data_IF_107298403732
#
_entry.id   IF_107298403732
#
_cell.length_a   1.000
_cell.length_b   1.000
_cell.length_c   1.000
_cell.angle_alpha   90.00
_cell.angle_beta   90.00
_cell.angle_gamma   90.00
#
_symmetry.space_group_name_H-M   'P 1'
#
loop_
_entity.id
_entity.type
_entity.pdbx_description
1 polymer ?
#
# COMPACT_ATOMS: atom_id res chain seq x y z
N UNK A 1 -28.28 7.77 14.84
CA UNK A 1 -27.62 8.32 15.35
C UNK A 1 -26.32 8.85 13.87
N UNK A 2 -25.95 10.01 14.05
CA UNK A 2 -24.93 10.72 12.96
C UNK A 2 -23.96 9.51 12.55
N UNK A 3 -23.51 8.83 13.44
CA UNK A 3 -22.31 7.68 13.08
C UNK A 3 -22.00 7.26 11.79
N UNK A 4 -22.91 6.85 11.19
CA UNK A 4 -22.77 6.30 10.03
C UNK A 4 -22.08 7.22 8.79
N UNK A 5 -22.38 8.11 8.58
CA UNK A 5 -21.56 9.81 8.35
C UNK A 5 -20.32 10.03 8.43
N UNK A 6 -20.11 9.64 9.97
CA UNK A 6 -18.44 9.88 10.06
C UNK A 6 -17.65 9.04 10.05
N UNK A 7 -17.88 7.49 9.89
CA UNK A 7 -16.50 6.60 9.45
C UNK A 7 -17.22 6.41 8.32
N UNK A 8 -17.74 6.34 6.97
CA UNK A 8 -17.48 6.81 5.85
C UNK A 8 -16.87 7.71 5.20
N UNK A 9 -16.86 9.26 6.03
CA UNK A 9 -15.85 10.38 5.52
C UNK A 9 -14.70 9.78 6.14
N UNK A 10 -14.40 9.27 7.34
CA UNK A 10 -12.95 9.02 7.94
C UNK A 10 -12.25 8.36 7.10
N UNK A 11 -12.97 7.12 6.28
CA UNK A 11 -12.01 6.38 5.11
C UNK A 11 -11.53 7.25 4.15
N UNK A 12 -12.68 8.04 4.01
CA UNK A 12 -12.86 8.57 2.41
C UNK A 12 -11.85 9.79 2.50
N UNK A 13 -11.68 10.38 3.67
CA UNK A 13 -10.89 11.53 3.83
C UNK A 13 -9.20 11.09 3.84
N UNK A 14 -8.64 10.16 3.38
CA UNK A 14 -7.15 9.54 3.61
C UNK A 14 -7.11 8.52 2.35
N UNK A 15 -7.71 7.50 2.75
CA UNK A 15 -7.02 6.14 1.59
C UNK A 15 -7.91 6.38 -0.07
N UNK A 16 -9.10 6.11 0.38
CA UNK A 16 -10.25 5.86 -0.97
C UNK A 16 -10.09 7.24 -1.84
N UNK A 17 -9.44 8.23 -1.29
CA UNK A 17 -9.46 9.58 -2.51
C UNK A 17 -8.04 9.69 -3.52
N UNK A 18 -7.36 8.53 -2.55
CA UNK A 18 -5.53 8.85 -3.53
C UNK A 18 -5.74 7.06 -4.27
N UNK A 19 -6.67 6.27 -4.10
CA UNK A 19 -6.76 4.99 -4.52
C UNK A 19 -7.26 4.88 -5.93
N UNK A 20 -6.19 4.05 -7.06
CA UNK A 20 -6.32 3.96 -8.33
C UNK A 20 -7.38 2.81 -8.30
N UNK A 21 -7.48 1.73 -7.31
CA UNK A 21 -8.37 0.59 -7.22
C UNK A 21 -8.41 0.36 -5.55
N UNK A 22 -9.51 -0.26 -5.72
CA UNK A 22 -9.89 -1.11 -4.49
C UNK A 22 -10.23 -2.63 -4.51
N UNK A 23 -9.72 -3.38 -3.75
CA UNK A 23 -9.67 -4.67 -3.98
C UNK A 23 -10.37 -5.35 -2.27
N UNK A 24 -11.55 -5.67 -2.47
CA UNK A 24 -12.01 -6.71 -1.88
C UNK A 24 -11.51 -7.85 -1.57
N UNK A 25 -10.18 -7.96 -0.51
CA UNK A 25 -9.79 -9.40 -0.13
C UNK A 25 -10.69 -10.29 0.42
N UNK A 26 -10.49 -11.69 0.30
CA UNK A 26 -11.47 -12.88 0.60
C UNK A 26 -12.63 -12.82 -0.17
N UNK A 27 -12.83 -12.79 -1.56
CA UNK A 27 -14.10 -13.40 -2.60
C UNK A 27 -14.82 -14.13 -2.24
N UNK A 28 -14.19 -15.39 -1.85
CA UNK A 28 -14.40 -16.70 -1.36
C UNK A 28 -15.36 -16.94 -0.42
N UNK A 29 -15.97 -15.81 0.54
CA UNK A 29 -16.36 -16.01 1.55
C UNK A 29 -17.28 -15.35 1.63
N UNK A 30 -18.48 -15.74 2.72
CA UNK A 30 -20.03 -14.67 2.08
C UNK A 30 -20.04 -13.55 2.78
N UNK A 31 -20.36 -12.65 2.02
CA UNK A 31 -20.19 -11.04 2.11
C UNK A 31 -19.70 -10.73 1.65
N UNK A 32 -18.53 -10.87 0.68
CA UNK A 32 -17.66 -10.30 -0.03
C UNK A 32 -18.08 -9.12 -1.34
N UNK A 33 -19.49 -9.92 -1.61
CA UNK A 33 -20.15 -9.39 -2.42
C UNK A 33 -20.92 -8.06 -1.92
N UNK A 34 -21.44 -8.18 -0.42
CA UNK A 34 -22.11 -7.29 -0.04
C UNK A 34 -21.10 -5.88 0.40
N UNK A 35 -20.06 -6.32 1.05
CA UNK A 35 -18.94 -5.74 1.27
C UNK A 35 -18.01 -4.46 -0.48
N UNK A 36 -18.37 -5.06 -0.95
CA UNK A 36 -18.00 -4.42 -2.66
C UNK A 36 -19.25 -3.43 -2.98
N UNK A 37 -20.61 -4.20 -2.81
CA UNK A 37 -21.79 -3.46 -3.20
C UNK A 37 -21.74 -2.08 -2.44
N UNK A 38 -21.50 -2.12 -0.67
CA UNK A 38 -21.38 -1.05 0.15
C UNK A 38 -20.40 -0.28 -0.55
N UNK A 39 -18.87 -0.72 -0.62
CA UNK A 39 -17.86 0.30 -1.12
C UNK A 39 -18.07 0.73 -2.26
N UNK A 40 -19.26 0.38 -3.61
CA UNK A 40 -19.09 1.11 -4.76
C UNK A 40 -20.23 1.91 -4.28
N UNK A 41 -21.24 2.08 -2.99
CA UNK A 41 -22.44 3.00 -3.52
C UNK A 41 -21.48 3.93 -2.46
N UNK A 42 -21.21 3.77 -1.52
CA UNK A 42 -20.22 4.72 -0.60
C UNK A 42 -19.22 5.72 -1.31
N UNK A 43 -18.54 5.55 -2.79
CA UNK A 43 -17.60 5.73 -3.60
C UNK A 43 -19.11 6.35 -4.39
N UNK A 44 -20.34 6.15 -5.10
CA UNK A 44 -20.99 7.05 -5.98
C UNK A 44 -21.74 7.98 -5.32
N UNK A 45 -22.11 7.98 -4.11
CA UNK A 45 -22.49 9.19 -3.16
C UNK A 45 -22.22 10.33 -2.91
N UNK A 46 -20.80 9.70 -2.59
CA UNK A 46 -19.59 10.98 -2.51
C UNK A 46 -19.43 11.97 -3.77
N UNK A 47 -19.67 11.50 -5.04
CA UNK A 47 -19.05 11.93 -6.42
C UNK A 47 -20.66 12.62 -6.40
N UNK A 48 -21.67 12.22 -6.44
CA UNK A 48 -23.31 13.65 -6.52
C UNK A 48 -23.29 15.06 -5.82
N UNK A 49 -22.23 14.59 -4.23
CA UNK A 49 -22.11 16.11 -3.81
C UNK A 49 -20.98 16.80 -4.53
N UNK A 50 -20.13 16.61 -4.65
CA UNK A 50 -18.50 16.48 -5.18
C UNK A 50 -19.06 17.79 -6.87
N UNK A 51 -19.80 16.82 -7.60
CA UNK A 51 -20.90 18.13 -8.86
C UNK A 51 -21.61 19.27 -8.26
N UNK A 52 -22.07 19.51 -7.15
CA UNK A 52 -22.51 20.67 -7.12
C UNK A 52 -21.22 21.98 -6.54
N UNK A 53 -19.84 21.39 -6.58
CA UNK A 53 -19.31 22.54 -6.26
C UNK A 53 -18.00 23.06 -7.23
N UNK A 54 -18.63 23.02 -8.26
CA UNK A 54 -17.43 24.47 -9.14
C UNK A 54 -15.98 22.80 -10.03
N UNK A 55 -15.52 24.40 -10.09
CA UNK A 55 -14.45 23.89 -10.76
C UNK A 55 -13.12 23.00 -10.46
N UNK A 56 -13.51 22.02 -9.22
CA UNK A 56 -12.53 21.49 -8.89
C UNK A 56 -12.11 19.83 -9.49
N UNK A 57 -10.93 19.48 -9.57
CA UNK A 57 -10.75 18.59 -9.92
C UNK A 57 -11.78 17.25 -9.48
N UNK A 58 -12.40 16.77 -10.15
CA UNK A 58 -12.83 15.33 -10.68
C UNK A 58 -12.25 14.49 -9.33
N UNK A 59 -12.88 13.88 -8.05
CA UNK A 59 -12.68 12.91 -7.36
C UNK A 59 -12.68 11.65 -8.27
N UNK A 60 -11.32 11.32 -7.76
CA UNK A 60 -10.88 10.19 -8.54
C UNK A 60 -11.91 8.56 -8.03
N UNK A 61 -12.51 7.41 -8.97
CA UNK A 61 -13.49 7.02 -8.74
C UNK A 61 -12.72 5.64 -9.12
N UNK A 62 -12.00 5.10 -7.62
CA UNK A 62 -11.43 3.76 -8.00
C UNK A 62 -12.13 2.51 -8.07
N UNK A 63 -12.31 1.83 -8.96
CA UNK A 63 -12.79 1.07 -8.94
C UNK A 63 -12.56 -0.41 -8.26
N UNK A 64 -13.50 -0.81 -8.03
CA UNK A 64 -14.01 -1.59 -6.99
C UNK A 64 -13.63 -3.16 -7.27
N UNK A 65 -12.61 -3.99 -7.12
CA UNK A 65 -12.72 -5.42 -7.47
C UNK A 65 -12.70 -6.33 -5.97
N UNK A 66 -13.20 -7.60 -6.42
CA UNK A 66 -13.03 -8.57 -5.69
C UNK A 66 -11.86 -9.90 -5.63
N UNK A 67 -10.85 -9.60 -5.18
CA UNK A 67 -10.07 -11.11 -4.58
C UNK A 67 -10.29 -12.00 -4.13
N UNK A 68 -9.26 -13.18 -4.01
CA UNK A 68 -8.88 -13.94 -2.90
C UNK A 68 -7.54 -14.20 -3.19
N UNK A 69 -6.51 -13.69 -1.84
CA UNK A 69 -5.37 -13.91 -2.15
C UNK A 69 -4.66 -15.60 -1.95
N UNK A 70 -5.90 -16.14 -1.29
CA UNK A 70 -5.50 -17.56 -0.65
C UNK A 70 -5.94 -18.64 -2.18
N UNK A 71 -7.12 -18.31 -3.05
CA UNK A 71 -7.07 -19.45 -3.82
C UNK A 71 -6.96 -18.66 -5.65
N UNK A 72 -6.33 -17.49 -5.08
CA UNK A 72 -6.06 -16.82 -6.57
C UNK A 72 -7.22 -15.93 -7.46
N UNK A 73 -8.45 -16.09 -7.16
CA UNK A 73 -10.10 -16.07 -7.53
C UNK A 73 -9.42 -14.26 -7.78
N UNK A 74 -10.05 -14.12 -8.98
CA UNK A 74 -10.05 -12.27 -8.88
C UNK A 74 -8.98 -11.88 -9.33
N UNK A 75 -7.84 -11.94 -9.22
CA UNK A 75 -6.72 -12.12 -9.57
C UNK A 75 -6.24 -11.77 -10.72
N UNK A 76 -6.56 -12.33 -11.89
CA UNK A 76 -6.38 -12.01 -13.32
C UNK A 76 -7.14 -10.77 -13.29
N UNK A 77 -8.27 -10.14 -13.25
CA UNK A 77 -8.86 -8.83 -13.30
C UNK A 77 -8.62 -7.81 -12.59
N UNK A 78 -8.04 -8.09 -11.30
CA UNK A 78 -6.98 -7.09 -10.36
C UNK A 78 -5.72 -6.73 -11.71
N UNK A 79 -4.93 -8.17 -11.75
CA UNK A 79 -3.94 -7.60 -13.23
C UNK A 79 -4.19 -7.03 -14.06
N UNK A 80 -5.15 -7.51 -14.86
CA UNK A 80 -5.59 -6.39 -15.97
C UNK A 80 -5.85 -4.88 -15.84
N UNK A 81 -6.74 -4.81 -14.80
CA UNK A 81 -7.19 -3.58 -13.94
C UNK A 81 -6.08 -2.48 -14.29
N UNK A 82 -5.15 -3.04 -13.43
CA UNK A 82 -3.84 -2.41 -13.16
C UNK A 82 -3.19 -2.01 -14.69
N UNK A 83 -3.11 -3.13 -15.75
CA UNK A 83 -2.20 -3.20 -16.87
C UNK A 83 -3.48 -2.19 -17.58
N UNK A 84 -4.48 -2.07 -17.87
CA UNK A 84 -5.12 -1.15 -18.52
C UNK A 84 -5.21 0.43 -17.79
N UNK A 85 -5.28 1.00 -16.33
CA UNK A 85 -4.35 1.99 -15.96
C UNK A 85 -2.78 2.43 -16.32
N UNK A 86 -2.19 1.43 -16.59
CA UNK A 86 -1.03 2.17 -16.99
C UNK A 86 -0.57 2.32 -18.24
N UNK A 87 -1.63 1.72 -18.89
CA UNK A 87 -1.78 1.80 -20.21
C UNK A 87 -2.22 3.41 -20.84
N UNK A 88 -3.36 3.69 -20.16
CA UNK A 88 -4.02 4.85 -19.93
C UNK A 88 -2.96 5.86 -19.37
N UNK A 89 -2.62 5.56 -18.30
CA UNK A 89 -1.35 7.14 -17.83
C UNK A 89 0.02 7.12 -18.71
N UNK A 90 0.17 6.30 -19.17
CA UNK A 90 1.02 6.40 -20.57
C UNK A 90 0.74 7.09 -21.43
N UNK A 91 -0.30 6.85 -22.04
CA UNK A 91 -1.29 7.52 -22.99
C UNK A 91 -1.32 9.13 -22.57
N UNK A 92 -1.82 9.17 -21.84
CA UNK A 92 -2.19 10.64 -21.41
C UNK A 92 -1.21 11.52 -20.88
N UNK A 93 0.25 11.11 -21.67
CA UNK A 93 0.88 12.48 -22.32
C UNK A 93 1.50 13.51 -21.41
N UNK A 94 1.78 13.52 -20.11
CA UNK A 94 2.67 13.78 -18.87
C UNK A 94 3.99 13.57 -18.93
N UNK A 95 4.85 14.14 -20.11
CA UNK A 95 6.26 13.25 -20.34
C UNK A 95 6.68 14.17 -19.24
N UNK A 96 6.36 14.78 -18.01
CA UNK A 96 7.22 15.69 -16.87
C UNK A 96 7.16 14.46 -15.69
N UNK A 97 5.83 13.99 -15.21
CA UNK A 97 5.08 12.70 -14.34
C UNK A 97 5.48 11.36 -14.86
N UNK A 98 5.82 11.35 -16.02
CA UNK A 98 6.10 9.84 -16.63
C UNK A 98 7.13 9.29 -16.32
N UNK A 99 8.33 10.55 -15.95
CA UNK A 99 9.82 10.32 -15.40
C UNK A 99 9.76 10.16 -14.55
N UNK A 100 8.92 11.00 -13.72
CA UNK A 100 8.61 11.45 -11.89
C UNK A 100 8.14 10.10 -11.32
N UNK A 101 6.99 9.46 -12.11
CA UNK A 101 6.80 8.18 -11.58
C UNK A 101 7.34 6.76 -11.90
N UNK A 102 8.14 7.77 -12.95
CA UNK A 102 9.31 6.35 -13.11
C UNK A 102 10.43 6.07 -12.32
N UNK A 103 10.74 7.27 -12.07
CA UNK A 103 11.77 7.36 -11.29
C UNK A 103 11.35 7.19 -9.50
N UNK A 104 10.15 7.22 -8.88
CA UNK A 104 9.51 7.12 -8.20
C UNK A 104 9.60 4.96 -7.86
N UNK A 105 9.11 4.55 -9.00
CA UNK A 105 9.22 3.50 -9.26
C UNK A 105 10.41 2.90 -8.40
N UNK A 106 11.37 3.21 -9.47
CA UNK A 106 13.00 2.46 -9.53
C UNK A 106 13.19 2.64 -7.85
N UNK A 107 12.60 3.97 -7.47
CA UNK A 107 13.25 4.51 -6.33
C UNK A 107 12.58 3.51 -4.98
N UNK A 108 11.61 2.97 -4.95
CA UNK A 108 10.46 1.98 -4.12
C UNK A 108 10.92 0.69 -4.42
N UNK A 109 11.46 0.01 -5.84
CA UNK A 109 12.08 -1.39 -6.07
C UNK A 109 13.16 -1.14 -5.31
N UNK A 110 14.27 -0.09 -5.60
CA UNK A 110 15.06 -0.40 -5.13
C UNK A 110 15.97 -0.01 -3.68
N UNK A 111 15.14 0.51 -2.94
CA UNK A 111 14.76 0.75 -1.69
C UNK A 111 14.43 -0.34 -1.07
N UNK A 112 13.25 -1.27 -1.28
CA UNK A 112 12.56 -2.38 -1.24
C UNK A 112 13.96 -3.42 -1.04
N UNK A 113 14.63 -3.33 -2.18
CA UNK A 113 15.63 -4.73 -2.71
C UNK A 113 16.58 -4.65 -2.00
N UNK A 114 17.09 -3.15 -0.99
CA UNK A 114 18.41 -3.27 -0.03
C UNK A 114 17.70 -3.19 1.30
N UNK A 115 16.41 -2.86 1.44
CA UNK A 115 16.25 -3.40 2.81
C UNK A 115 16.03 -5.04 3.03
N UNK A 116 15.47 -5.40 1.98
CA UNK A 116 15.41 -7.50 2.27
C UNK A 116 16.48 -7.78 2.02
N UNK A 117 17.74 -6.74 1.57
CA UNK A 117 19.51 -7.22 1.33
C UNK A 117 19.99 -7.51 2.73
N UNK A 118 19.91 -6.26 3.08
CA UNK A 118 20.03 -5.87 4.50
C UNK A 118 19.73 -6.48 5.70
N UNK A 119 18.09 -6.76 5.56
CA UNK A 119 17.56 -7.59 6.34
C UNK A 119 18.56 -9.51 6.33
N UNK A 120 18.69 -10.12 5.06
CA UNK A 120 19.07 -10.81 5.12
C UNK A 120 20.28 -10.91 5.67
N UNK A 121 21.59 -10.12 5.51
CA UNK A 121 22.91 -10.04 6.22
C UNK A 121 22.75 -10.28 7.22
N UNK A 122 21.82 -9.34 7.74
CA UNK A 122 22.14 -8.77 9.35
C UNK A 122 21.54 -11.04 10.35
N UNK A 123 21.03 -11.33 9.24
CA UNK A 123 19.86 -12.73 9.93
C UNK A 123 21.18 -13.52 9.21
N UNK A 124 22.19 -13.57 8.15
CA UNK A 124 23.46 -14.76 8.02
C UNK A 124 23.60 -15.46 9.74
N UNK A 125 23.78 -17.17 9.44
CA UNK A 125 24.26 -17.52 10.62
C UNK A 125 25.56 -16.97 11.39
N UNK A 126 26.44 -16.55 10.55
CA UNK A 126 27.83 -16.18 10.84
C UNK A 126 27.52 -14.84 12.05
N UNK A 127 25.98 -14.16 11.99
CA UNK A 127 25.60 -12.88 12.67
C UNK A 127 24.59 -13.19 13.45
N UNK A 128 23.17 -14.51 13.29
CA UNK A 128 23.24 -14.84 14.26
C UNK A 128 22.97 -14.91 15.48
N UNK A 129 24.28 -15.10 16.13
CA UNK A 129 24.47 -14.83 17.97
C UNK A 129 24.64 -13.22 18.47
N UNK A 130 24.65 -12.40 17.64
CA UNK A 130 25.12 -11.26 17.97
C UNK A 130 23.81 -10.53 17.56
N UNK A 131 23.18 -10.51 16.30
CA UNK A 131 21.86 -10.33 16.25
C UNK A 131 20.82 -10.66 17.68
N UNK A 132 20.87 -11.67 17.95
CA UNK A 132 20.28 -12.24 18.66
C UNK A 132 19.81 -11.62 20.00
N UNK A 133 21.39 -11.25 20.28
CA UNK A 133 21.82 -10.34 21.92
C UNK A 133 20.89 -8.88 21.68
N UNK A 134 21.29 -8.18 20.57
CA UNK A 134 21.07 -6.95 20.62
C UNK A 134 19.65 -6.94 20.25
N UNK A 135 18.85 -8.11 19.57
CA UNK A 135 17.24 -7.64 19.93
C UNK A 135 16.87 -7.98 21.39
N UNK A 136 17.83 -9.05 22.04
CA UNK A 136 17.16 -9.28 23.38
C UNK A 136 17.45 -7.61 24.47
N UNK A 137 18.37 -7.08 24.18
CA UNK A 137 18.57 -5.71 24.93
C UNK A 137 18.08 -4.66 24.45
N UNK A 138 16.57 -4.98 23.27
CA UNK A 138 16.05 -4.28 23.42
C UNK A 138 14.34 -4.22 23.58
N UNK A 139 13.96 -5.75 23.57
CA UNK A 139 12.99 -6.53 24.74
C UNK A 139 13.33 -6.37 26.00
N UNK A 140 14.34 -6.37 26.78
CA UNK A 140 15.31 -5.82 28.25
C UNK A 140 14.64 -5.08 28.91
N UNK A 141 14.66 -3.27 27.44
CA UNK A 141 14.66 -2.45 27.85
C UNK A 141 16.30 -1.58 28.47
N UNK A 142 17.08 -2.15 27.73
CA UNK A 142 18.22 -1.79 27.75
C UNK A 142 19.10 -1.00 26.87
N UNK A 143 18.81 -1.36 25.17
CA UNK A 143 18.58 -0.59 24.76
C UNK A 143 17.79 -0.04 23.54
N UNK A 144 17.27 0.98 23.35
CA UNK A 144 16.91 2.03 22.28
C UNK A 144 17.08 1.18 20.83
N UNK A 145 15.46 1.27 19.93
CA UNK A 145 15.36 0.41 18.95
C UNK A 145 16.67 1.07 17.57
N UNK A 146 16.60 3.05 18.34
CA UNK A 146 17.43 2.94 17.06
C UNK A 146 18.82 3.01 17.23
N UNK A 147 19.48 2.74 18.19
CA UNK A 147 20.66 2.32 18.82
C UNK A 147 21.20 0.77 18.05
N UNK A 148 20.00 -0.17 18.66
CA UNK A 148 19.92 -1.51 18.02
C UNK A 148 20.37 -1.79 16.57
N UNK A 149 19.28 -0.67 16.27
CA UNK A 149 19.45 -0.74 14.36
C UNK A 149 21.20 -0.18 13.93
N UNK A 150 21.52 1.07 14.93
CA UNK A 150 23.25 1.56 14.26
C UNK A 150 23.95 0.37 14.54
N UNK A 151 23.68 -0.23 15.73
CA UNK A 151 24.75 -1.25 16.12
C UNK A 151 24.60 -2.66 14.93
N UNK A 152 23.57 -3.24 14.54
CA UNK A 152 23.57 -4.10 13.79
C UNK A 152 23.74 -3.70 11.86
N UNK A 153 23.88 -2.45 11.91
CA UNK A 153 24.36 -1.42 10.61
C UNK A 153 25.79 -1.32 10.74
N UNK A 154 25.97 -0.80 11.77
CA UNK A 154 27.90 -1.13 11.79
C UNK A 154 28.46 -2.32 12.03
N UNK A 155 27.95 -3.35 12.50
CA UNK A 155 27.96 -4.78 12.45
C UNK A 155 28.46 -5.53 10.35
N UNK A 156 27.59 -4.84 9.68
CA UNK A 156 27.26 -4.54 8.40
C UNK A 156 28.57 -4.65 7.60
N UNK A 157 29.20 -3.30 8.07
CA UNK A 157 30.26 -2.20 7.41
C UNK A 157 31.51 -2.56 7.70
N UNK A 158 31.78 -3.71 8.94
CA UNK A 158 32.84 -3.84 9.46
C UNK A 158 33.75 -4.89 8.43
N UNK A 159 34.56 -4.55 7.52
CA UNK A 159 35.19 -5.91 6.91
C UNK A 159 36.67 -6.51 7.85
#
# INVERSE_FOLDING_TARGET
APEMGDEVQAIKAGLLEVADIVVVNKADRPGADRAASHLRSMLTVGAQHDRAMGDRPRPKRPEVLLASGASGQGVPEVLASLDRREAKRRAAGTSGEADGARLARAEAQVWGILAERLRGRVREPARAAETKVVLRAVADHELDPYAAADRLLAALTDR
#
